data_IF_815355383065
#
_entry.id   IF_815355383065
#
_cell.length_a   1.000
_cell.length_b   1.000
_cell.length_c   1.000
_cell.angle_alpha   90.00
_cell.angle_beta   90.00
_cell.angle_gamma   90.00
#
_symmetry.space_group_name_H-M   'P 1'
#
loop_
_entity.id
_entity.type
_entity.pdbx_description
1 polymer ?
#
# COMPACT_ATOMS: atom_id res chain seq x y z
N UNK A 1 -1.06 2.28 -7.08
CA UNK A 1 -1.23 1.03 -6.49
C UNK A 1 -2.86 0.73 -7.64
N UNK A 2 -2.73 0.31 -8.90
CA UNK A 2 -3.57 -0.74 -9.68
C UNK A 2 -4.51 -1.77 -9.05
N UNK A 3 -5.03 -1.82 -8.90
CA UNK A 3 -6.00 -2.65 -8.36
C UNK A 3 -7.01 -3.35 -8.76
N UNK A 4 -7.07 -4.98 -8.72
CA UNK A 4 -8.31 -5.63 -9.23
C UNK A 4 -9.48 -6.05 -8.26
N UNK A 5 -10.29 -5.31 -8.59
CA UNK A 5 -11.74 -5.90 -7.54
C UNK A 5 -12.21 -7.31 -7.73
N UNK A 6 -12.43 -8.31 -6.90
CA UNK A 6 -12.81 -10.02 -7.37
C UNK A 6 -13.80 -10.18 -5.86
N UNK A 7 -15.17 -10.01 -5.99
CA UNK A 7 -16.30 -10.30 -5.44
C UNK A 7 -16.62 -11.46 -5.56
N UNK A 8 -16.85 -12.42 -4.59
CA UNK A 8 -17.54 -13.53 -4.75
C UNK A 8 -19.15 -13.67 -3.79
N UNK A 9 -20.32 -13.86 -4.37
CA UNK A 9 -21.73 -13.70 -3.38
C UNK A 9 -22.36 -14.62 -4.10
N UNK A 10 -22.24 -16.04 -3.52
CA UNK A 10 -22.83 -17.25 -3.41
C UNK A 10 -23.80 -17.04 -3.23
N UNK A 11 -25.02 -17.28 -4.33
CA UNK A 11 -26.29 -17.71 -4.27
C UNK A 11 -26.98 -18.49 -5.49
N UNK A 12 -27.99 -19.28 -5.39
CA UNK A 12 -28.75 -19.87 -5.97
C UNK A 12 -29.78 -19.49 -6.50
N UNK A 13 -30.54 -18.24 -6.57
CA UNK A 13 -31.62 -17.77 -6.94
C UNK A 13 -30.99 -16.21 -7.47
N UNK A 14 -29.82 -16.02 -7.60
CA UNK A 14 -29.37 -14.51 -7.75
C UNK A 14 -29.92 -13.54 -7.42
N UNK A 15 -31.28 -13.36 -5.72
CA UNK A 15 -32.11 -12.41 -5.43
C UNK A 15 -31.07 -12.34 -3.66
N UNK A 16 -30.88 -13.78 -2.96
CA UNK A 16 -30.34 -13.78 -1.98
C UNK A 16 -29.27 -14.35 -1.55
N UNK A 17 -27.57 -13.80 -0.98
CA UNK A 17 -27.42 -15.16 -0.36
C UNK A 17 -27.32 -16.10 0.30
N UNK A 18 -26.55 -16.78 -0.15
CA UNK A 18 -26.85 -18.67 0.55
C UNK A 18 -26.07 -18.39 2.29
N UNK A 19 -27.31 -18.32 3.13
CA UNK A 19 -26.50 -18.45 4.57
C UNK A 19 -25.84 -19.27 4.96
N UNK A 20 -26.58 -20.86 3.94
CA UNK A 20 -25.58 -21.77 4.63
C UNK A 20 -24.28 -21.71 3.96
N UNK A 21 -23.72 -20.59 3.08
CA UNK A 21 -22.39 -20.94 2.45
C UNK A 21 -21.93 -19.72 3.35
N UNK A 22 -22.07 -18.04 3.05
CA UNK A 22 -21.67 -17.21 3.41
C UNK A 22 -22.20 -16.85 5.21
N UNK A 23 -23.23 -17.25 5.59
CA UNK A 23 -23.75 -17.26 6.71
C UNK A 23 -24.35 -15.86 6.81
N UNK A 24 -25.10 -15.35 5.88
CA UNK A 24 -25.93 -14.20 5.43
C UNK A 24 -26.86 -14.32 4.48
N UNK A 25 -28.35 -14.44 4.59
CA UNK A 25 -29.47 -14.29 3.63
C UNK A 25 -29.59 -13.08 2.79
N UNK A 26 -28.93 -11.96 3.05
CA UNK A 26 -28.71 -10.60 2.65
C UNK A 26 -28.84 -10.39 0.79
N UNK A 27 -29.94 -9.38 0.84
CA UNK A 27 -30.03 -9.25 -0.62
C UNK A 27 -28.80 -9.29 -1.44
N UNK A 28 -28.68 -9.88 -2.47
CA UNK A 28 -27.19 -9.66 -3.43
C UNK A 28 -26.66 -7.89 -3.85
N UNK A 29 -28.22 -7.82 -4.30
CA UNK A 29 -28.10 -6.10 -4.57
C UNK A 29 -27.72 -5.87 -3.34
N UNK A 30 -27.84 -5.37 -1.92
CA UNK A 30 -27.35 -4.93 -0.85
C UNK A 30 -25.97 -5.03 -0.18
N UNK A 31 -25.36 -6.03 -0.61
CA UNK A 31 -23.89 -6.60 -0.56
C UNK A 31 -23.16 -5.93 -1.57
N UNK A 32 -23.53 -5.69 -2.46
CA UNK A 32 -23.03 -5.28 -3.74
C UNK A 32 -22.09 -3.64 -3.49
N UNK A 33 -23.54 -2.83 -3.12
CA UNK A 33 -23.74 -1.87 -2.50
C UNK A 33 -23.10 -1.56 -1.23
N UNK A 34 -22.97 -2.50 -0.45
CA UNK A 34 -21.99 -2.46 0.64
C UNK A 34 -20.64 -2.35 0.18
N UNK A 35 -20.50 -3.39 -0.65
CA UNK A 35 -18.70 -3.83 -1.03
C UNK A 35 -18.16 -2.55 -1.53
N UNK A 36 -18.87 -2.25 -2.22
CA UNK A 36 -18.67 -0.49 -2.94
C UNK A 36 -17.89 0.17 -2.12
N UNK A 37 -19.19 0.47 -0.99
CA UNK A 37 -19.18 1.48 -0.01
C UNK A 37 -17.56 1.11 0.73
N UNK A 38 -17.80 -0.35 0.92
CA UNK A 38 -16.00 -0.17 1.96
C UNK A 38 -14.87 -0.30 1.41
N UNK A 39 -14.87 -0.54 -0.26
CA UNK A 39 -13.91 -0.22 -1.23
C UNK A 39 -13.47 0.94 -0.89
N UNK A 40 -14.26 2.15 -1.82
CA UNK A 40 -14.35 3.22 -1.84
C UNK A 40 -13.67 4.01 -0.12
N UNK A 41 -13.86 3.71 1.39
CA UNK A 41 -13.93 4.04 2.83
C UNK A 41 -12.08 3.50 2.35
N UNK A 42 -12.01 2.41 2.05
CA UNK A 42 -10.59 1.33 2.46
C UNK A 42 -9.87 2.22 1.20
N UNK A 43 -10.40 2.55 -0.18
CA UNK A 43 -9.30 3.06 -0.74
C UNK A 43 -8.66 4.58 -0.70
N UNK A 44 -10.18 5.51 0.45
CA UNK A 44 -9.68 6.67 1.03
C UNK A 44 -8.45 6.51 2.16
N UNK A 45 -9.10 5.06 3.05
CA UNK A 45 -8.40 5.17 4.28
C UNK A 45 -6.47 5.11 3.91
N UNK A 46 -6.16 4.06 2.69
CA UNK A 46 -4.66 3.59 1.97
C UNK A 46 -4.49 5.10 1.60
N UNK A 47 -5.22 5.80 0.68
CA UNK A 47 -4.45 7.27 0.06
C UNK A 47 -4.16 8.20 1.18
N UNK A 48 -5.56 8.02 1.87
CA UNK A 48 -5.07 9.37 3.18
C UNK A 48 -4.03 8.83 4.01
N UNK A 49 -3.93 7.69 4.78
CA UNK A 49 -3.38 6.94 5.50
C UNK A 49 -1.26 7.53 4.82
N UNK A 50 -1.28 7.49 3.78
CA UNK A 50 0.12 7.88 3.20
C UNK A 50 0.32 9.10 3.19
N UNK A 51 -0.86 9.88 3.58
CA UNK A 51 -0.09 11.19 3.78
C UNK A 51 0.81 11.51 4.76
N UNK A 52 2.60 11.71 4.92
CA UNK A 52 3.38 11.83 5.95
C UNK A 52 2.62 13.16 6.89
N UNK A 53 2.30 12.92 7.67
CA UNK A 53 1.92 13.89 8.88
C UNK A 53 0.53 14.55 8.34
N UNK A 54 -0.06 14.07 7.77
CA UNK A 54 -0.97 14.71 6.93
C UNK A 54 -2.50 15.46 8.12
N UNK A 55 -2.03 14.56 9.49
CA UNK A 55 -3.00 14.84 10.31
C UNK A 55 -2.65 16.55 10.88
N UNK A 56 -1.67 16.95 10.96
CA UNK A 56 -1.05 18.44 11.13
C UNK A 56 -0.70 19.16 9.86
N UNK A 57 -0.59 18.90 9.04
CA UNK A 57 -0.63 19.26 7.16
C UNK A 57 -1.48 19.32 6.05
N UNK A 58 -2.06 20.19 6.24
CA UNK A 58 -3.58 19.63 4.82
C UNK A 58 -2.62 19.83 3.39
N UNK A 59 -1.83 20.17 3.46
CA UNK A 59 -1.13 20.30 1.82
C UNK A 59 -0.22 19.30 1.85
N UNK A 60 -0.20 18.10 2.80
CA UNK A 60 0.55 16.95 2.82
C UNK A 60 -0.44 16.13 1.28
N UNK A 61 1.20 15.31 0.83
CA UNK A 61 0.53 14.70 -0.35
C UNK A 61 0.56 13.31 -0.35
N UNK A 62 -0.16 12.14 -0.51
CA UNK A 62 -0.15 10.78 -0.44
C UNK A 62 0.85 10.57 -1.33
N UNK A 63 1.81 9.13 -0.69
CA UNK A 63 2.47 8.68 -1.01
C UNK A 63 2.15 7.50 -2.17
N UNK A 64 0.85 7.18 -2.27
CA UNK A 64 0.13 6.37 -2.84
C UNK A 64 -0.86 6.66 -3.18
N UNK A 65 -1.30 6.74 -4.65
CA UNK A 65 -2.56 6.71 -5.03
C UNK A 65 -3.00 5.62 -5.97
N UNK A 66 -4.38 5.06 -5.65
CA UNK A 66 -5.19 3.89 -5.83
C UNK A 66 -5.95 4.34 -7.19
N UNK A 67 -5.56 3.32 -8.04
CA UNK A 67 -6.63 2.92 -9.55
C UNK A 67 -6.96 1.92 -9.26
N UNK A 68 -8.81 1.86 -9.40
CA UNK A 68 -8.92 0.19 -9.66
C UNK A 68 -9.51 0.32 -10.73
N UNK A 69 -9.17 -0.86 -11.74
CA UNK A 69 -8.59 -1.47 -13.20
C UNK A 69 -9.94 -1.97 -13.67
N UNK A 70 -10.44 -2.81 -12.07
CA UNK A 70 -11.59 -3.96 -12.47
C UNK A 70 -12.37 -4.14 -11.45
N UNK A 71 -13.57 -4.61 -11.48
CA UNK A 71 -14.40 -4.93 -10.59
C UNK A 71 -15.15 -6.22 -11.01
N UNK A 72 -14.66 -7.78 -10.79
CA UNK A 72 -15.31 -8.66 -11.35
C UNK A 72 -16.22 -9.22 -10.02
N UNK A 73 -17.52 -9.53 -10.26
CA UNK A 73 -18.32 -9.94 -9.54
C UNK A 73 -18.22 -11.59 -9.71
N UNK A 74 -18.67 -12.42 -9.10
CA UNK A 74 -19.01 -14.32 -9.18
C UNK A 74 -19.92 -14.06 -8.37
N UNK A 75 -20.95 -14.72 -8.50
CA UNK A 75 -22.68 -15.55 -8.22
C UNK A 75 -21.91 -17.01 -7.35
N UNK A 76 -20.92 -17.54 -7.31
CA UNK A 76 -20.54 -18.88 -7.22
C UNK A 76 -20.08 -18.59 -5.55
N UNK A 77 -19.42 -19.84 -4.97
CA UNK A 77 -19.35 -19.82 -3.40
C UNK A 77 -17.35 -19.80 -4.00
N UNK A 78 -16.98 -19.62 -2.77
CA UNK A 78 -15.28 -19.37 -2.86
C UNK A 78 -14.93 -20.60 -3.58
N UNK A 79 -14.13 -20.96 -4.04
CA UNK A 79 -13.40 -22.56 -4.12
C UNK A 79 -12.65 -22.92 -3.19
N UNK A 80 -12.60 -24.11 -2.68
CA UNK A 80 -12.44 -24.74 -1.50
C UNK A 80 -10.70 -25.17 -2.00
N UNK A 81 -9.49 -24.21 -1.04
CA UNK A 81 -8.25 -24.80 -1.35
C UNK A 81 -7.74 -25.82 -0.67
N UNK A 82 -6.26 -26.08 -0.41
CA UNK A 82 -6.10 -27.12 0.14
C UNK A 82 -5.92 -26.52 1.32
N UNK A 83 -6.59 -28.07 2.27
CA UNK A 83 -6.77 -27.44 3.88
C UNK A 83 -7.37 -29.22 4.06
N UNK A 84 -7.42 -29.14 5.37
CA UNK A 84 -8.54 -30.07 5.66
C UNK A 84 -9.74 -30.14 5.54
N UNK A 85 -11.07 -31.17 5.60
CA UNK A 85 -12.59 -30.29 5.13
C UNK A 85 -13.00 -29.35 6.33
N UNK A 86 -12.63 -29.92 7.55
CA UNK A 86 -13.11 -29.03 8.29
C UNK A 86 -12.44 -27.23 8.19
N UNK A 87 -11.37 -26.85 7.77
CA UNK A 87 -10.74 -25.64 7.96
C UNK A 87 -9.93 -26.09 6.73
N UNK A 88 -10.42 -24.93 5.74
CA UNK A 88 -9.60 -24.86 4.29
C UNK A 88 -9.60 -23.18 4.11
N UNK A 89 -8.54 -22.72 3.65
CA UNK A 89 -8.89 -21.34 2.86
C UNK A 89 -9.74 -21.78 1.37
N UNK A 90 -9.57 -20.51 0.71
CA UNK A 90 -10.07 -20.39 -0.39
C UNK A 90 -8.99 -20.90 -1.35
N UNK A 91 -9.34 -21.55 -2.17
CA UNK A 91 -8.29 -21.68 -3.48
C UNK A 91 -7.59 -20.30 -4.31
N UNK A 92 -6.80 -20.03 -3.75
CA UNK A 92 -6.37 -18.46 -4.32
C UNK A 92 -5.87 -18.66 -5.75
N UNK A 93 -5.28 -19.87 -6.19
CA UNK A 93 -4.80 -19.95 -7.22
C UNK A 93 -5.94 -20.26 -8.28
N UNK A 94 -6.38 -21.23 -7.83
CA UNK A 94 -7.79 -20.93 -9.19
C UNK A 94 -8.17 -20.22 -8.95
N UNK A 95 -8.77 -19.13 -8.14
CA UNK A 95 -9.47 -17.58 -8.14
C UNK A 95 -8.89 -17.14 -9.27
N UNK A 96 -7.25 -16.63 -9.17
CA UNK A 96 -6.24 -15.84 -9.75
C UNK A 96 -5.99 -16.64 -11.60
N UNK A 97 -6.04 -17.79 -11.34
CA UNK A 97 -6.12 -18.46 -12.81
C UNK A 97 -7.18 -18.24 -13.83
N UNK A 98 -8.52 -18.48 -13.30
CA UNK A 98 -9.96 -18.07 -13.52
C UNK A 98 -10.08 -16.51 -14.33
N UNK A 99 -9.18 -15.48 -13.55
CA UNK A 99 -9.48 -14.16 -14.29
C UNK A 99 -8.31 -13.85 -15.15
N UNK A 100 -7.20 -14.54 -15.28
CA UNK A 100 -5.79 -14.58 -15.57
C UNK A 100 -5.26 -13.59 -15.49
N UNK A 101 -5.01 -13.49 -13.76
CA UNK A 101 -4.42 -12.50 -13.27
C UNK A 101 -2.76 -12.48 -13.70
N UNK A 102 -2.17 -13.33 -14.47
CA UNK A 102 -1.04 -12.99 -15.74
C UNK A 102 -0.89 -11.50 -16.25
N UNK A 103 -1.84 -12.25 -17.24
CA UNK A 103 -2.39 -10.74 -17.89
C UNK A 103 -2.37 -9.64 -16.86
N UNK A 104 -3.45 -9.34 -15.66
CA UNK A 104 -3.71 -8.04 -15.20
C UNK A 104 -1.97 -7.68 -14.36
N UNK A 105 -1.54 -8.78 -13.86
CA UNK A 105 -0.02 -7.98 -13.40
C UNK A 105 0.76 -7.66 -14.11
N UNK A 106 1.01 -8.14 -15.16
CA UNK A 106 2.56 -8.54 -16.27
C UNK A 106 2.07 -7.41 -17.58
N UNK A 107 0.98 -7.34 -17.37
CA UNK A 107 0.72 -6.23 -18.88
C UNK A 107 -0.06 -5.49 -18.42
N UNK A 108 -0.92 -5.22 -17.09
CA UNK A 108 -1.72 -3.98 -16.94
C UNK A 108 -1.24 -3.28 -15.55
N UNK A 109 -0.02 -4.02 -14.97
CA UNK A 109 0.23 -3.53 -13.83
C UNK A 109 -0.19 -3.49 -12.39
N UNK A 110 -0.99 -4.22 -12.03
CA UNK A 110 -1.97 -4.86 -10.90
C UNK A 110 -0.98 -5.17 -9.75
N UNK A 111 -1.14 -4.65 -8.51
CA UNK A 111 -0.04 -4.75 -7.71
C UNK A 111 -0.77 -5.45 -6.60
N UNK A 112 -2.57 -4.96 -6.83
CA UNK A 112 -3.16 -5.51 -5.19
C UNK A 112 -4.42 -6.31 -6.28
N UNK A 113 -4.74 -7.53 -5.40
CA UNK A 113 -6.07 -7.95 -5.83
C UNK A 113 -6.97 -7.93 -4.37
N UNK A 114 -7.86 -7.02 -4.64
CA UNK A 114 -9.27 -6.57 -3.41
C UNK A 114 -10.20 -8.37 -3.71
N UNK A 115 -9.91 -9.10 -3.13
CA UNK A 115 -10.54 -10.10 -2.80
C UNK A 115 -11.87 -10.17 -1.99
N UNK A 116 -13.32 -9.64 -1.92
CA UNK A 116 -14.40 -9.37 -1.24
C UNK A 116 -14.91 -11.03 -1.15
N UNK A 117 -15.51 -11.48 0.22
CA UNK A 117 -15.84 -12.73 0.36
C UNK A 117 -16.39 -12.69 1.59
N UNK A 118 -15.81 -14.33 2.48
CA UNK A 118 -16.88 -14.40 3.69
C UNK A 118 -15.78 -15.08 4.86
N UNK A 119 -15.70 -15.56 6.17
CA UNK A 119 -15.67 -16.29 7.08
C UNK A 119 -16.59 -16.31 7.65
N UNK A 120 -17.10 -18.07 6.79
CA UNK A 120 -18.15 -18.98 7.38
C UNK A 120 -17.66 -20.27 7.01
N UNK A 121 -18.46 -21.21 8.19
CA UNK A 121 -18.01 -22.40 8.29
C UNK A 121 -16.67 -23.32 8.58
N UNK A 122 -16.69 -24.05 7.49
CA UNK A 122 -14.79 -24.29 7.22
C UNK A 122 -14.05 -23.59 6.69
N UNK A 123 -14.35 -22.39 6.04
CA UNK A 123 -13.72 -21.49 4.94
C UNK A 123 -12.79 -20.16 6.42
N UNK A 124 -11.72 -20.72 6.08
CA UNK A 124 -10.78 -19.79 7.01
C UNK A 124 -9.94 -18.74 6.00
N UNK A 125 -10.11 -17.62 5.39
CA UNK A 125 -8.82 -16.64 4.78
C UNK A 125 -8.00 -16.38 5.61
N UNK A 126 -6.88 -16.07 4.67
CA UNK A 126 -5.89 -14.89 5.38
C UNK A 126 -6.35 -13.51 4.99
N UNK A 127 -5.21 -12.54 5.63
CA UNK A 127 -5.50 -11.80 5.65
C UNK A 127 -4.74 -10.88 4.31
N UNK A 128 -3.58 -11.45 4.51
CA UNK A 128 -3.00 -10.70 3.29
C UNK A 128 -2.23 -11.59 2.61
N UNK A 129 -1.63 -11.80 1.50
CA UNK A 129 -0.78 -13.12 0.57
C UNK A 129 -0.22 -12.17 0.18
N UNK A 130 1.27 -12.30 -0.66
CA UNK A 130 1.67 -11.93 -1.15
C UNK A 130 2.78 -12.48 -2.17
N UNK A 131 3.13 -12.19 -3.32
CA UNK A 131 3.82 -13.24 -4.44
C UNK A 131 4.80 -12.00 -5.13
N UNK A 132 5.99 -12.44 -5.29
CA UNK A 132 7.03 -12.05 -5.56
C UNK A 132 7.89 -12.53 -6.60
N UNK A 133 8.58 -12.19 -7.66
CA UNK A 133 9.63 -13.30 -8.21
C UNK A 133 11.00 -12.69 -7.59
N UNK A 134 11.11 -11.97 -7.20
CA UNK A 134 12.44 -11.11 -6.24
C UNK A 134 12.54 -11.73 -4.64
N UNK A 135 11.48 -11.98 -4.02
CA UNK A 135 11.80 -12.56 -2.83
C UNK A 135 11.03 -13.65 -2.06
N UNK A 136 10.03 -14.07 -2.97
CA UNK A 136 8.80 -15.13 -2.92
C UNK A 136 7.83 -14.60 -1.94
N UNK A 137 7.08 -15.29 -0.97
CA UNK A 137 6.34 -14.54 -0.28
C UNK A 137 6.59 -14.15 1.35
N UNK A 138 6.26 -12.54 1.31
CA UNK A 138 6.35 -12.05 2.24
C UNK A 138 5.24 -11.34 2.86
N UNK A 139 3.90 -12.44 3.43
CA UNK A 139 2.78 -12.05 3.58
C UNK A 139 2.69 -11.94 5.29
N UNK A 140 2.04 -11.29 5.71
CA UNK A 140 0.60 -11.87 7.31
C UNK A 140 0.14 -13.16 6.58
N UNK A 141 0.31 -14.28 6.51
CA UNK A 141 0.17 -15.49 6.49
C UNK A 141 1.34 -16.73 6.82
N UNK A 142 0.85 -17.98 6.37
CA UNK A 142 1.74 -19.23 6.85
C UNK A 142 3.04 -18.96 5.81
N UNK A 143 2.90 -18.43 4.90
CA UNK A 143 4.12 -18.53 4.26
C UNK A 143 4.56 -19.43 3.06
N UNK A 144 3.56 -20.33 2.45
CA UNK A 144 3.69 -21.13 1.81
C UNK A 144 3.06 -21.47 0.69
N UNK A 145 3.47 -20.97 -0.12
CA UNK A 145 3.69 -20.78 -1.45
C UNK A 145 2.58 -21.02 -1.98
N UNK A 146 1.34 -20.13 -1.96
CA UNK A 146 -0.07 -20.74 -2.69
C UNK A 146 -0.67 -19.54 -3.46
N UNK A 147 0.38 -18.63 -3.59
CA UNK A 147 0.15 -17.67 -5.27
C UNK A 147 0.96 -17.96 -6.39
N UNK A 148 0.39 -17.62 -7.71
CA UNK A 148 0.99 -17.57 -8.97
C UNK A 148 2.05 -16.69 -8.33
N UNK A 149 3.59 -17.50 -8.94
CA UNK A 149 4.67 -16.48 -9.32
C UNK A 149 4.49 -16.14 -10.44
N UNK A 150 4.41 -14.47 -10.79
CA UNK A 150 4.36 -13.45 -11.79
C UNK A 150 5.14 -12.82 -12.39
N UNK A 151 5.76 -11.75 -13.47
CA UNK A 151 6.92 -11.15 -13.64
C UNK A 151 7.05 -9.96 -12.47
N UNK A 152 5.55 -9.33 -11.95
CA UNK A 152 6.16 -8.55 -10.84
C UNK A 152 5.03 -9.08 -9.52
N UNK A 153 6.21 -8.14 -8.52
CA UNK A 153 5.19 -8.70 -7.11
C UNK A 153 3.65 -8.02 -6.96
N UNK A 154 2.81 -8.92 -6.64
CA UNK A 154 1.57 -8.35 -6.34
C UNK A 154 1.13 -9.09 -4.86
N UNK A 155 -0.05 -8.22 -4.08
CA UNK A 155 -0.65 -8.74 -2.86
C UNK A 155 -1.78 -9.13 -3.34
N UNK A 156 -2.51 -10.48 -2.44
CA UNK A 156 -4.04 -10.67 -2.41
C UNK A 156 -4.43 -10.08 -1.25
N UNK A 157 -5.16 -9.46 -1.23
CA UNK A 157 -6.13 -8.72 0.22
C UNK A 157 -7.33 -9.56 0.50
N UNK A 158 -7.35 -10.52 1.60
CA UNK A 158 -8.60 -11.59 1.41
C UNK A 158 -9.58 -10.16 2.42
N UNK A 159 -10.62 -9.60 2.18
CA UNK A 159 -11.77 -9.08 2.62
C UNK A 159 -13.09 -9.74 3.23
N UNK A 160 -13.69 -9.62 4.15
CA UNK A 160 -14.85 -10.05 4.46
C UNK A 160 -16.01 -9.46 4.36
N UNK A 161 -16.78 -9.26 3.58
CA UNK A 161 -18.12 -8.37 3.25
C UNK A 161 -19.16 -8.74 4.55
N UNK A 162 -18.98 -9.44 5.40
CA UNK A 162 -19.77 -9.36 6.19
C UNK A 162 -19.03 -8.33 8.09
N UNK A 163 -17.97 -7.49 7.67
CA UNK A 163 -17.20 -6.79 8.13
C UNK A 163 -17.03 -5.49 7.43
N UNK A 164 -16.62 -4.55 8.34
CA UNK A 164 -16.08 -3.27 8.05
C UNK A 164 -15.00 -2.74 6.97
N UNK A 165 -15.03 -1.74 6.99
CA UNK A 165 -13.51 -1.11 6.37
C UNK A 165 -12.27 -0.90 7.22
N UNK A 166 -13.02 -1.08 8.61
CA UNK A 166 -11.53 -1.12 9.57
C UNK A 166 -10.78 -2.60 9.61
N UNK A 167 -11.77 -3.69 9.03
CA UNK A 167 -11.23 -5.16 9.04
C UNK A 167 -10.35 -5.05 7.39
N UNK A 168 -11.23 -4.97 6.63
CA UNK A 168 -10.52 -4.38 5.46
C UNK A 168 -8.74 -3.86 5.43
N UNK A 169 -8.62 -2.55 5.72
CA UNK A 169 -7.46 -1.87 6.08
C UNK A 169 -6.59 -2.47 7.13
N UNK A 170 -6.95 -3.30 8.21
CA UNK A 170 -6.28 -3.89 9.56
C UNK A 170 -5.52 -5.19 8.52
N UNK A 171 -5.75 -5.77 7.74
CA UNK A 171 -5.18 -6.62 6.25
C UNK A 171 -4.21 -6.00 5.78
N UNK A 172 -4.42 -4.76 5.62
CA UNK A 172 -3.19 -3.70 4.95
C UNK A 172 -2.11 -3.23 5.94
N UNK A 173 -2.61 -3.02 7.09
CA UNK A 173 -1.73 -2.75 8.54
C UNK A 173 -0.99 -3.86 8.78
N UNK A 174 -1.46 -5.41 8.50
CA UNK A 174 -0.67 -6.70 8.79
C UNK A 174 0.21 -6.33 7.62
N UNK A 175 0.23 -6.14 6.17
CA UNK A 175 1.31 -6.74 5.68
C UNK A 175 2.18 -5.48 5.68
N UNK A 176 1.50 -4.12 5.76
CA UNK A 176 3.35 -3.26 5.98
C UNK A 176 3.61 -3.23 6.89
N UNK A 177 3.21 -3.91 8.24
CA UNK A 177 3.95 -5.05 9.47
C UNK A 177 5.40 -6.21 8.64
N UNK A 178 4.36 -6.96 7.94
CA UNK A 178 5.19 -7.60 7.53
C UNK A 178 6.35 -6.92 6.18
N UNK A 179 6.77 -6.36 5.89
CA UNK A 179 6.84 -6.08 4.51
C UNK A 179 8.05 -5.18 5.07
N UNK A 180 7.71 -4.17 6.27
CA UNK A 180 8.97 -3.15 6.77
C UNK A 180 9.70 -4.04 7.29
N UNK A 181 9.18 -4.81 8.44
CA UNK A 181 9.97 -5.37 9.49
C UNK A 181 10.52 -6.73 8.51
N UNK A 182 10.55 -6.90 7.36
CA UNK A 182 11.82 -7.91 6.33
C UNK A 182 12.44 -6.95 5.95
N UNK A 183 12.47 -5.61 5.26
CA UNK A 183 13.12 -4.45 4.66
C UNK A 183 14.29 -4.21 5.61
N UNK A 184 13.38 -4.03 6.82
CA UNK A 184 14.68 -3.60 8.11
C UNK A 184 15.75 -4.82 8.22
N UNK A 185 15.19 -6.25 8.57
CA UNK A 185 16.02 -7.39 8.64
C UNK A 185 17.09 -7.89 7.85
N UNK A 186 16.77 -6.94 6.64
CA UNK A 186 17.33 -7.19 5.01
C UNK A 186 18.48 -6.20 5.74
N UNK A 187 18.54 -5.16 5.72
CA UNK A 187 19.18 -4.00 6.06
C UNK A 187 20.17 -4.20 7.24
N UNK A 188 19.64 -4.40 8.46
CA UNK A 188 20.43 -4.25 9.51
C UNK A 188 20.44 -5.51 10.25
N UNK A 189 20.38 -6.81 9.89
CA UNK A 189 20.11 -7.99 10.79
C UNK A 189 19.25 -8.03 12.03
N UNK A 190 18.31 -7.16 11.74
CA UNK A 190 17.45 -7.11 12.73
C UNK A 190 16.47 -6.07 12.39
N UNK A 191 15.27 -6.29 13.09
CA UNK A 191 13.94 -5.56 12.95
C UNK A 191 13.53 -4.20 13.52
N UNK A 192 14.97 -4.14 14.86
CA UNK A 192 14.66 -2.94 15.50
C UNK A 192 14.04 -1.74 15.05
N UNK A 193 14.46 -0.90 13.72
CA UNK A 193 14.08 0.43 13.71
C UNK A 193 13.02 0.09 13.57
N UNK A 194 11.82 -0.37 12.74
CA UNK A 194 10.16 -1.05 12.78
C UNK A 194 10.06 -1.28 14.06
N UNK A 195 10.33 -2.60 14.73
CA UNK A 195 9.55 -3.00 16.03
C UNK A 195 9.90 -2.24 17.48
N UNK A 196 10.81 -1.87 17.55
CA UNK A 196 11.16 -0.88 18.50
C UNK A 196 11.26 -0.22 18.53
N UNK A 197 12.05 1.22 17.18
CA UNK A 197 12.15 2.30 17.15
C UNK A 197 10.90 3.09 17.44
N UNK A 198 10.17 2.53 15.90
CA UNK A 198 8.77 2.82 15.72
C UNK A 198 7.58 2.35 15.85
N UNK A 199 7.57 0.75 16.38
CA UNK A 199 5.87 0.72 16.68
C UNK A 199 6.27 0.33 18.86
N UNK A 200 7.07 0.51 19.04
CA UNK A 200 7.06 0.57 20.75
C UNK A 200 7.36 -0.54 21.47
N UNK A 201 8.32 -1.97 21.20
CA UNK A 201 9.07 -2.53 21.62
C UNK A 201 10.16 -2.26 22.51
N UNK A 202 10.16 -2.80 23.77
CA UNK A 202 11.55 -3.07 24.33
C UNK A 202 12.19 -4.41 24.29
N UNK A 203 13.77 -4.16 24.95
CA UNK A 203 14.24 -5.75 24.47
C UNK A 203 14.01 -7.02 24.96
N UNK A 204 13.06 -6.71 25.42
CA UNK A 204 12.22 -7.97 24.98
C UNK A 204 11.29 -8.62 24.62
N UNK A 205 10.91 -7.61 23.54
CA UNK A 205 10.03 -7.39 22.43
C UNK A 205 8.66 -7.72 23.05
N UNK A 206 8.37 -6.97 24.07
CA UNK A 206 6.68 -6.89 24.48
C UNK A 206 6.29 -4.80 24.18
N UNK A 207 5.62 -4.69 23.95
CA UNK A 207 4.84 -3.53 23.62
C UNK A 207 4.88 -2.34 24.45
N UNK A 208 5.17 -1.30 24.49
CA UNK A 208 5.65 -0.52 25.28
C UNK A 208 4.73 0.85 25.04
N UNK A 209 4.20 1.59 26.13
CA UNK A 209 3.59 3.07 25.87
C UNK A 209 4.17 3.97 24.85
N UNK A 210 3.33 4.81 24.71
CA UNK A 210 3.91 6.28 23.94
C UNK A 210 5.21 6.47 22.93
N UNK A 211 4.90 5.08 22.03
CA UNK A 211 5.51 5.54 20.37
C UNK A 211 4.55 5.32 19.92
N UNK A 212 4.53 5.19 18.13
CA UNK A 212 4.29 5.15 17.19
C UNK A 212 2.79 3.85 17.38
N UNK A 213 2.88 2.75 18.03
CA UNK A 213 2.17 1.48 18.09
C UNK A 213 2.29 1.09 17.13
N UNK A 214 0.86 0.20 16.81
CA UNK A 214 0.70 -0.94 15.55
C UNK A 214 -0.35 -1.11 14.52
N UNK A 215 -0.40 -1.58 13.67
CA UNK A 215 -2.11 -2.13 13.51
C UNK A 215 -3.07 -2.67 14.58
N UNK A 216 -2.13 -3.34 15.73
CA UNK A 216 -3.13 -3.48 16.99
C UNK A 216 -3.59 -2.89 17.80
N UNK A 217 -2.49 -2.18 18.30
CA UNK A 217 -1.95 -1.76 19.98
C UNK A 217 -1.76 0.50 19.58
N UNK A 218 -2.89 1.04 20.11
CA UNK A 218 -2.39 1.93 20.00
C UNK A 218 -1.88 2.65 20.90
N UNK A 219 -0.61 3.58 21.16
CA UNK A 219 0.12 3.93 21.83
C UNK A 219 -0.18 4.26 23.16
N UNK A 220 -1.36 4.42 23.86
CA UNK A 220 -2.25 4.27 24.94
C UNK A 220 -2.66 3.42 25.40
N UNK A 221 -2.09 1.93 25.01
CA UNK A 221 -2.98 1.07 25.58
C UNK A 221 -1.47 -0.13 25.42
N UNK A 222 -1.68 -1.21 25.73
CA UNK A 222 -0.85 -2.70 25.71
C UNK A 222 -2.06 -3.64 25.37
N UNK A 223 -3.52 -3.52 25.33
CA UNK A 223 -4.13 -4.38 25.07
C UNK A 223 -4.25 -4.23 23.27
N UNK A 224 -4.66 -5.71 22.78
CA UNK A 224 -4.98 -5.22 21.46
C UNK A 224 -6.43 -4.82 21.09
N UNK A 225 -6.65 -4.31 19.86
CA UNK A 225 -7.95 -4.03 19.13
C UNK A 225 -8.48 -3.29 20.28
N UNK A 226 -7.26 -2.34 21.30
CA UNK A 226 -8.38 -1.12 22.35
C UNK A 226 -8.59 0.36 21.61
N UNK A 227 -9.52 0.64 20.24
CA UNK A 227 -8.90 1.31 19.81
C UNK A 227 -9.32 2.53 20.44
N UNK A 228 -10.55 2.58 21.66
CA UNK A 228 -11.52 3.66 21.71
C UNK A 228 -10.84 3.92 23.45
N UNK A 229 -9.60 3.44 23.47
CA UNK A 229 -9.15 3.61 24.88
C UNK A 229 -9.15 5.20 25.54
N UNK A 230 -9.63 5.40 26.52
CA UNK A 230 -9.58 7.15 26.77
C UNK A 230 -8.27 7.33 27.94
N UNK A 231 -7.73 6.56 28.19
CA UNK A 231 -6.53 6.72 28.72
C UNK A 231 -5.53 7.49 28.27
N UNK A 232 -4.75 8.41 28.58
CA UNK A 232 -3.94 9.17 28.15
C UNK A 232 -2.34 8.83 28.45
N UNK A 233 -1.58 9.05 27.30
CA UNK A 233 -0.25 9.27 27.56
C UNK A 233 0.49 9.96 26.81
N UNK A 234 2.06 10.04 27.09
CA UNK A 234 2.69 10.64 26.31
C UNK A 234 3.53 9.83 24.94
N UNK A 235 3.00 10.63 23.97
CA UNK A 235 3.13 9.93 22.98
C UNK A 235 4.61 10.68 21.84
N UNK A 236 5.60 10.29 21.45
CA UNK A 236 5.80 10.59 20.29
C UNK A 236 5.16 10.63 18.94
N UNK A 237 4.30 9.80 18.38
CA UNK A 237 3.84 9.35 17.00
C UNK A 237 3.42 10.50 16.40
N UNK A 238 3.48 11.55 16.72
CA UNK A 238 3.09 13.31 16.05
C UNK A 238 4.44 13.96 15.32
N UNK A 239 5.39 13.52 16.35
CA UNK A 239 6.83 14.26 16.01
C UNK A 239 8.02 12.93 15.51
N UNK A 240 7.56 11.65 15.57
CA UNK A 240 8.56 10.62 15.70
C UNK A 240 9.56 10.70 15.08
N UNK A 241 11.04 10.09 15.42
CA UNK A 241 12.03 9.90 15.07
C UNK A 241 12.86 8.80 15.79
N UNK A 242 13.71 7.78 15.23
CA UNK A 242 13.63 6.42 15.97
C UNK A 242 14.51 6.94 17.37
N UNK A 243 15.33 7.72 17.58
CA UNK A 243 16.02 7.77 18.70
C UNK A 243 14.99 8.20 19.78
N UNK A 244 13.66 8.68 19.52
CA UNK A 244 13.03 9.05 20.51
C UNK A 244 12.81 11.01 20.55
N UNK A 245 11.05 10.94 19.23
CA UNK A 245 11.01 12.11 19.34
C UNK A 245 10.27 12.99 20.43
N UNK A 246 10.04 14.79 19.79
CA UNK A 246 8.95 15.43 20.85
C UNK A 246 7.60 14.60 21.30
N UNK A 247 7.53 14.38 22.72
CA UNK A 247 6.27 13.51 22.78
C UNK A 247 4.92 14.33 22.89
N UNK A 248 3.62 14.47 22.79
CA UNK A 248 2.50 15.37 23.00
C UNK A 248 1.27 14.23 23.58
N UNK A 249 0.57 15.18 24.24
CA UNK A 249 -0.32 14.08 25.47
C UNK A 249 -1.30 13.18 23.99
N UNK A 250 -1.71 12.03 24.06
CA UNK A 250 -2.89 11.46 23.18
C UNK A 250 -3.86 10.59 23.88
N UNK A 251 -5.25 10.43 23.33
CA UNK A 251 -5.21 9.42 23.82
C UNK A 251 -6.52 9.14 22.57
N UNK A 252 -8.05 8.31 22.59
CA UNK A 252 -8.47 8.06 20.87
C UNK A 252 -9.18 9.08 20.71
N UNK A 253 -9.47 10.11 21.55
CA UNK A 253 -9.74 11.69 20.85
C UNK A 253 -8.90 12.04 19.88
N UNK A 254 -7.35 11.80 19.95
CA UNK A 254 -6.54 12.11 19.59
C UNK A 254 -7.21 11.79 18.06
N UNK A 255 -7.33 10.61 17.40
CA UNK A 255 -7.37 9.88 16.17
C UNK A 255 -9.21 9.91 15.73
N UNK A 256 -9.95 9.85 16.83
CA UNK A 256 -11.21 9.65 16.92
C UNK A 256 -12.01 10.93 16.47
N UNK A 257 -11.59 11.69 16.62
CA UNK A 257 -12.26 13.41 16.73
C UNK A 257 -11.68 14.04 16.09
N UNK A 258 -10.19 13.61 14.69
CA UNK A 258 -10.13 14.39 13.43
C UNK A 258 -10.97 14.13 12.46
N UNK A 259 -11.01 15.76 11.61
CA UNK A 259 -11.90 15.97 10.68
C UNK A 259 -11.42 15.28 9.61
N UNK A 260 -11.62 14.18 9.28
CA UNK A 260 -11.05 13.37 7.98
C UNK A 260 -11.81 13.77 6.92
N UNK A 261 -11.79 14.31 5.22
CA UNK A 261 -12.91 14.45 4.29
C UNK A 261 -13.16 12.92 3.69
N UNK A 262 -13.93 12.15 4.52
CA UNK A 262 -14.74 10.86 4.35
C UNK A 262 -14.92 11.44 2.96
N UNK A 263 -15.25 9.72 1.95
CA UNK A 263 -15.83 10.41 0.81
C UNK A 263 -17.42 10.94 0.45
N UNK A 264 -18.22 11.46 -0.01
CA UNK A 264 -19.29 11.95 0.35
C UNK A 264 -19.90 12.30 1.53
N UNK A 265 -18.93 13.23 2.03
CA UNK A 265 -19.05 13.76 3.33
C UNK A 265 -20.13 12.87 4.41
N UNK A 266 -19.45 11.91 4.08
CA UNK A 266 -19.83 10.86 5.56
C UNK A 266 -19.20 11.09 6.44
N UNK A 267 -19.61 11.28 8.09
CA UNK A 267 -19.53 11.38 9.21
C UNK A 267 -19.94 10.35 10.03
N UNK A 268 -20.66 9.53 9.90
CA UNK A 268 -21.00 8.82 11.02
C UNK A 268 -21.51 7.22 10.33
N UNK A 269 -20.49 6.08 10.41
CA UNK A 269 -20.91 5.03 10.31
C UNK A 269 -20.04 4.22 11.15
N UNK A 270 -20.14 2.31 10.96
CA UNK A 270 -19.60 1.65 12.22
C UNK A 270 -18.17 2.00 11.98
N UNK A 271 -17.46 1.42 12.81
CA UNK A 271 -15.80 1.62 13.64
C UNK A 271 -14.99 2.63 13.32
N UNK A 272 -15.49 4.14 12.66
CA UNK A 272 -15.05 4.96 12.37
C UNK A 272 -13.59 5.46 13.10
N UNK A 273 -14.23 4.85 14.20
CA UNK A 273 -13.01 5.90 15.18
C UNK A 273 -11.52 4.65 15.14
N UNK A 274 -12.07 3.71 14.80
CA UNK A 274 -11.39 2.30 14.71
C UNK A 274 -10.49 2.78 13.21
N UNK A 275 -11.29 3.06 12.00
CA UNK A 275 -10.71 3.17 11.02
C UNK A 275 -9.68 4.57 10.80
N UNK A 276 -10.07 5.62 11.51
CA UNK A 276 -8.86 6.77 11.76
C UNK A 276 -8.04 6.22 12.63
N UNK A 277 -7.53 5.35 13.46
CA UNK A 277 -6.65 4.88 14.11
C UNK A 277 -5.65 4.47 13.04
N UNK A 278 -6.12 3.87 12.44
CA UNK A 278 -5.33 3.23 11.33
C UNK A 278 -4.71 4.50 10.00
N UNK A 279 -5.75 5.35 9.44
CA UNK A 279 -5.39 6.40 8.98
C UNK A 279 -4.33 7.36 9.63
N UNK A 280 -4.55 7.56 10.88
CA UNK A 280 -3.30 8.49 11.87
C UNK A 280 -2.22 7.79 12.02
N UNK A 281 -2.36 6.20 12.41
CA UNK A 281 -1.20 5.74 12.78
C UNK A 281 0.12 5.32 11.00
N UNK A 282 -0.80 5.13 10.21
CA UNK A 282 0.03 4.98 8.88
C UNK A 282 0.46 6.41 8.44
N UNK A 283 -0.03 7.90 9.01
CA UNK A 283 0.53 9.05 8.83
C UNK A 283 1.82 9.49 9.28
N UNK A 284 1.64 8.68 10.46
CA UNK A 284 2.89 8.50 10.95
C UNK A 284 3.92 7.62 10.55
N UNK A 285 4.20 7.50 9.92
CA UNK A 285 5.43 5.95 9.52
C UNK A 285 5.92 7.75 8.16
N UNK A 286 6.97 7.11 7.95
CA UNK A 286 8.14 7.81 6.83
C UNK A 286 7.68 7.94 5.75
N UNK A 287 6.96 9.21 4.79
CA UNK A 287 6.46 9.09 3.54
C UNK A 287 6.91 10.04 3.21
N UNK A 288 5.90 10.12 1.93
CA UNK A 288 6.25 11.80 0.77
C UNK A 288 7.34 12.80 1.76
N UNK A 289 8.17 13.14 0.85
CA UNK A 289 9.38 14.40 1.05
C UNK A 289 9.62 14.65 2.81
N UNK A 290 9.72 13.30 3.68
CA UNK A 290 9.80 12.92 4.97
C UNK A 290 11.53 13.59 4.95
N UNK A 291 11.76 14.10 5.80
CA UNK A 291 13.33 14.51 6.65
C UNK A 291 13.77 14.03 7.78
N UNK A 292 13.52 12.92 8.21
CA UNK A 292 14.13 12.42 9.23
C UNK A 292 15.26 12.20 9.36
N UNK A 293 16.08 12.46 10.01
CA UNK A 293 17.20 12.26 10.28
C UNK A 293 17.83 10.38 11.34
N UNK A 294 18.35 9.64 10.60
CA UNK A 294 18.87 8.52 11.40
C UNK A 294 20.64 8.26 10.69
N UNK A 295 21.21 8.18 11.58
CA UNK A 295 22.70 8.02 11.52
C UNK A 295 23.19 8.98 10.47
N UNK A 296 23.75 9.12 9.44
CA UNK A 296 24.50 9.91 8.39
C UNK A 296 23.95 10.15 7.22
N UNK A 297 22.51 9.77 7.53
CA UNK A 297 21.28 9.89 6.26
C UNK A 297 19.39 9.78 7.01
N UNK A 298 18.95 9.70 6.10
CA UNK A 298 17.63 10.15 6.31
C UNK A 298 16.75 8.86 6.25
N UNK A 299 15.22 8.81 6.81
CA UNK A 299 14.37 7.96 6.70
C UNK A 299 14.30 7.87 5.03
N UNK A 300 13.91 6.44 4.75
CA UNK A 300 13.17 6.58 3.07
C UNK A 300 11.94 6.72 3.32
N UNK A 301 11.44 7.52 1.59
CA UNK A 301 9.79 6.90 2.03
C UNK A 301 9.09 5.10 2.17
N UNK A 302 8.78 4.87 3.20
CA UNK A 302 8.34 3.47 3.22
C UNK A 302 7.13 3.03 2.59
N UNK A 303 6.76 4.11 2.27
CA UNK A 303 5.34 3.78 1.30
C UNK A 303 6.01 3.39 -0.43
N UNK A 304 7.17 3.37 -0.58
CA UNK A 304 8.17 2.98 -1.37
C UNK A 304 8.15 1.20 -1.51
N UNK A 305 7.53 0.61 -0.54
CA UNK A 305 7.96 -1.09 -0.41
C UNK A 305 6.82 -1.47 -0.87
N UNK A 306 5.61 -0.81 -0.80
CA UNK A 306 4.08 -1.14 -0.72
C UNK A 306 4.24 -1.12 -2.35
N UNK A 307 4.60 0.31 -2.93
CA UNK A 307 4.10 0.90 -4.25
C UNK A 307 5.25 0.06 -5.42
N UNK A 308 6.54 -0.19 -4.94
CA UNK A 308 7.76 -0.26 -5.68
C UNK A 308 8.47 -1.35 -5.28
N UNK A 309 7.58 -2.88 -4.74
CA UNK A 309 8.29 -3.85 -3.89
C UNK A 309 10.02 -4.01 -5.08
N UNK A 310 9.54 -4.46 -6.25
CA UNK A 310 10.90 -5.39 -6.94
C UNK A 310 11.43 -4.42 -7.25
N UNK A 311 11.23 -2.74 -7.66
CA UNK A 311 12.75 -1.90 -7.79
C UNK A 311 13.21 -1.15 -6.33
N UNK A 312 12.71 -1.53 -5.30
CA UNK A 312 13.23 -1.30 -4.11
C UNK A 312 14.00 -2.37 -3.42
N UNK A 313 13.19 -3.52 -3.59
CA UNK A 313 14.41 -4.85 -3.38
C UNK A 313 15.73 -4.22 -3.99
N UNK A 314 15.63 -4.83 -5.32
CA UNK A 314 16.58 -4.43 -6.45
C UNK A 314 17.88 -3.82 -6.25
N UNK A 315 17.27 -2.61 -6.50
CA UNK A 315 17.68 -1.56 -5.51
C UNK A 315 18.68 -1.82 -4.23
N UNK A 316 18.44 -2.56 -3.65
CA UNK A 316 18.90 -2.73 -2.15
C UNK A 316 18.64 -1.62 -1.29
N UNK A 317 17.33 -1.42 -1.26
CA UNK A 317 16.76 -0.02 -0.85
C UNK A 317 16.54 -1.02 0.97
N UNK A 318 16.92 0.21 2.02
CA UNK A 318 16.20 0.17 3.38
C UNK A 318 15.24 1.07 3.80
N UNK A 319 14.99 0.71 4.95
CA UNK A 319 14.53 1.65 5.89
C UNK A 319 14.61 3.21 6.15
N UNK A 320 16.18 3.44 5.76
CA UNK A 320 17.14 4.75 5.64
C UNK A 320 17.96 4.70 4.68
N UNK A 321 18.38 5.61 3.98
CA UNK A 321 19.68 5.63 3.20
C UNK A 321 18.67 5.58 1.90
N UNK A 322 19.36 5.22 0.99
CA UNK A 322 19.61 5.40 -0.43
C UNK A 322 18.55 5.52 -0.82
N UNK A 323 17.87 6.49 -1.92
CA UNK A 323 16.55 6.54 -2.29
C UNK A 323 16.25 5.96 -4.29
N UNK A 324 15.32 5.25 -4.16
CA UNK A 324 14.90 5.22 -5.86
C UNK A 324 15.13 6.41 -6.58
N UNK A 325 15.49 6.50 -7.71
CA UNK A 325 15.92 7.38 -8.39
C UNK A 325 14.37 7.95 -8.88
N UNK A 326 13.69 8.97 -8.86
CA UNK A 326 12.41 9.42 -9.04
C UNK A 326 12.01 10.05 -10.59
N UNK A 327 11.39 8.83 -11.38
CA UNK A 327 11.00 9.17 -12.37
C UNK A 327 9.70 10.47 -12.65
N UNK A 328 9.72 11.76 -13.16
CA UNK A 328 8.89 12.15 -13.54
C UNK A 328 8.02 11.96 -14.58
N UNK A 329 6.60 12.13 -14.07
CA UNK A 329 5.72 11.95 -15.33
C UNK A 329 5.83 12.61 -16.70
N UNK A 330 6.17 11.88 -17.23
CA UNK A 330 6.07 12.31 -18.92
C UNK A 330 5.02 13.12 -20.05
N UNK A 331 5.24 14.38 -20.17
CA UNK A 331 4.74 14.90 -21.45
C UNK A 331 5.12 14.70 -22.38
N UNK A 332 5.31 14.15 -23.64
CA UNK A 332 5.85 14.72 -24.92
C UNK A 332 5.19 14.93 -25.73
N UNK A 333 5.63 15.65 -26.61
CA UNK A 333 5.30 16.32 -27.88
C UNK A 333 6.27 16.21 -28.81
N UNK A 334 6.05 16.28 -30.39
CA UNK A 334 6.89 16.58 -31.60
C UNK A 334 6.50 17.99 -32.22
N UNK A 335 7.54 18.32 -32.94
CA UNK A 335 7.25 19.40 -33.67
C UNK A 335 8.62 19.44 -34.80
N UNK A 336 8.22 19.01 -36.38
CA UNK A 336 8.86 18.69 -36.95
C UNK A 336 10.11 17.60 -36.59
N UNK A 337 11.70 17.99 -36.53
CA UNK A 337 12.29 16.53 -36.39
C UNK A 337 12.54 16.64 -35.11
N UNK A 338 12.15 17.46 -34.19
CA UNK A 338 12.10 17.74 -32.40
C UNK A 338 11.31 16.98 -31.83
N UNK A 339 11.71 16.49 -30.37
CA UNK A 339 11.37 15.63 -29.37
C UNK A 339 11.15 16.85 -28.41
N UNK A 340 10.30 16.98 -27.63
CA UNK A 340 10.10 17.65 -26.78
C UNK A 340 9.38 17.13 -25.11
N UNK A 341 10.46 16.54 -24.54
CA UNK A 341 9.94 16.10 -23.20
C UNK A 341 9.56 17.17 -22.17
N UNK A 342 8.19 17.27 -21.49
CA UNK A 342 8.08 18.38 -20.23
C UNK A 342 7.98 17.17 -19.03
N UNK A 343 8.24 17.91 -17.79
CA UNK A 343 7.52 17.04 -16.94
C UNK A 343 7.26 18.49 -15.67
N UNK A 344 6.57 17.74 -15.01
CA UNK A 344 5.94 18.60 -13.67
C UNK A 344 7.04 18.12 -12.91
N UNK A 345 7.55 19.27 -11.76
CA UNK A 345 8.19 19.55 -10.97
C UNK A 345 7.54 19.36 -9.80
N UNK A 346 6.59 18.31 -9.26
CA UNK A 346 5.88 18.38 -8.50
C UNK A 346 6.03 17.29 -7.47
N UNK A 347 5.67 16.99 -6.41
CA UNK A 347 5.80 16.05 -5.15
C UNK A 347 7.54 15.66 -5.48
N UNK A 348 7.64 14.56 -5.61
CA UNK A 348 8.67 13.96 -4.69
C UNK A 348 9.83 14.93 -5.80
N UNK A 349 9.56 15.56 -6.90
CA UNK A 349 10.47 16.15 -7.84
C UNK A 349 10.58 17.48 -6.97
N UNK A 350 9.69 18.35 -6.08
CA UNK A 350 10.16 19.30 -5.54
C UNK A 350 11.07 19.87 -4.76
N UNK A 351 12.18 19.01 -4.34
CA UNK A 351 13.26 19.08 -4.05
C UNK A 351 14.62 18.93 -5.25
N UNK A 352 14.13 18.38 -6.46
CA UNK A 352 14.88 17.78 -7.20
C UNK A 352 15.77 19.33 -7.67
N UNK A 353 16.97 19.05 -7.95
CA UNK A 353 17.84 19.99 -8.56
C UNK A 353 18.69 19.80 -9.87
N UNK A 354 18.28 18.49 -10.47
CA UNK A 354 18.67 18.12 -11.37
C UNK A 354 18.09 16.21 -12.07
N UNK A 355 17.64 16.62 -13.17
CA UNK A 355 17.52 15.44 -14.05
C UNK A 355 18.22 14.94 -15.22
N UNK A 356 18.41 13.73 -15.43
CA UNK A 356 19.16 13.08 -15.88
C UNK A 356 18.56 12.44 -17.07
N UNK A 357 18.73 12.92 -18.33
CA UNK A 357 17.94 12.16 -18.89
C UNK A 357 18.67 11.41 -20.45
N UNK A 358 17.88 10.06 -20.16
CA UNK A 358 18.54 8.89 -20.97
C UNK A 358 17.38 8.26 -22.02
N UNK A 359 17.98 7.77 -23.44
CA UNK A 359 17.44 7.17 -24.33
C UNK A 359 18.19 5.85 -24.55
N UNK A 360 16.73 5.10 -24.98
CA UNK A 360 17.06 3.98 -25.60
C UNK A 360 16.23 3.48 -26.76
N UNK A 361 16.82 2.70 -28.22
CA UNK A 361 16.19 2.10 -28.96
C UNK A 361 14.99 1.02 -28.69
N UNK A 362 15.13 0.61 -27.12
CA UNK A 362 14.52 -0.90 -26.90
C UNK A 362 13.53 -0.13 -25.33
N UNK A 363 12.58 -0.35 -25.43
CA UNK A 363 11.16 0.02 -24.05
C UNK A 363 12.46 -0.47 -22.99
N UNK A 364 13.21 -1.76 -22.90
CA UNK A 364 13.00 -2.52 -21.81
C UNK A 364 14.82 -2.03 -21.47
N UNK A 365 15.19 -0.54 -22.33
CA UNK A 365 16.81 -0.62 -22.38
C UNK A 365 17.54 -1.40 -23.17
N UNK A 366 19.20 -1.16 -23.14
CA UNK A 366 19.52 -0.55 -22.39
C UNK A 366 19.65 1.14 -22.54
N UNK A 367 19.27 1.88 -21.24
CA UNK A 367 19.49 3.40 -21.35
C UNK A 367 20.55 3.79 -21.47
N UNK A 368 20.94 4.71 -22.55
CA UNK A 368 21.76 5.62 -22.41
C UNK A 368 21.96 7.27 -21.79
N UNK A 369 22.96 7.69 -21.08
CA UNK A 369 22.58 9.44 -20.30
C UNK A 369 22.80 10.08 -21.93
N UNK A 370 21.27 11.63 -22.13
CA UNK A 370 21.67 11.63 -23.37
C UNK A 370 21.95 13.50 -22.73
N UNK A 371 21.28 13.71 -21.72
CA UNK A 371 21.87 15.37 -21.12
C UNK A 371 20.93 15.25 -19.99
N UNK A 372 21.71 16.13 -19.17
CA UNK A 372 21.46 16.43 -17.31
C UNK A 372 21.04 17.83 -17.40
N UNK A 373 19.50 18.43 -17.42
CA UNK A 373 19.19 19.51 -16.86
C UNK A 373 18.65 20.12 -15.81
N UNK A 374 18.38 21.48 -15.36
CA UNK A 374 17.92 21.71 -13.79
C UNK A 374 16.46 21.66 -14.10
N UNK A 375 16.41 22.18 -15.70
CA UNK A 375 15.05 22.69 -16.06
C UNK A 375 13.50 21.52 -16.49
N UNK A 376 12.67 21.87 -16.02
CA UNK A 376 11.71 20.37 -16.19
C UNK A 376 11.14 20.23 -17.87
N UNK A 377 11.78 20.37 -18.02
CA UNK A 377 11.83 20.09 -19.72
C UNK A 377 12.98 19.85 -20.97
N UNK A 378 12.75 18.98 -21.60
CA UNK A 378 14.25 18.77 -22.66
C UNK A 378 13.75 18.52 -23.49
N UNK A 379 14.80 19.52 -24.99
CA UNK A 379 14.42 19.59 -26.54
C UNK A 379 15.44 18.60 -27.16
N UNK A 380 15.24 17.50 -27.53
CA UNK A 380 15.88 16.81 -28.67
C UNK A 380 16.07 17.54 -30.28
N UNK A 381 16.99 18.02 -30.24
CA UNK A 381 17.10 18.63 -31.49
C UNK A 381 18.21 17.54 -32.23
N UNK A 382 18.20 17.76 -34.05
CA UNK A 382 18.60 16.67 -34.73
C UNK A 382 18.36 15.01 -34.56
N UNK A 383 16.91 15.03 -35.20
CA UNK A 383 17.07 14.44 -36.43
C UNK A 383 17.54 13.04 -36.75
N UNK A 384 17.39 11.90 -35.62
CA UNK A 384 17.55 10.70 -35.77
C UNK A 384 16.08 9.98 -35.16
N UNK A 385 15.40 10.63 -35.41
CA UNK A 385 14.04 9.29 -35.54
C UNK A 385 13.20 9.53 -36.70
N UNK A 386 14.09 9.44 -37.98
CA UNK A 386 13.94 9.18 -39.19
C UNK A 386 12.97 7.99 -39.20
N UNK A 387 12.07 8.04 -39.10
CA UNK A 387 11.08 6.92 -39.29
C UNK A 387 11.15 5.60 -37.78
N UNK A 388 12.30 5.77 -36.78
CA UNK A 388 12.47 5.22 -35.63
C UNK A 388 11.62 5.80 -33.99
N UNK A 389 11.51 4.68 -33.88
CA UNK A 389 10.72 4.98 -32.46
C UNK A 389 12.15 4.75 -31.34
N UNK A 390 11.95 6.16 -30.68
CA UNK A 390 13.10 6.48 -29.72
C UNK A 390 12.48 6.21 -27.96
N UNK A 391 12.70 5.87 -27.10
CA UNK A 391 12.53 5.36 -25.57
C UNK A 391 13.11 6.62 -25.08
N UNK A 392 12.50 7.34 -24.33
CA UNK A 392 13.22 8.43 -22.83
C UNK A 392 12.46 7.85 -21.24
N UNK A 393 13.70 8.33 -20.41
CA UNK A 393 13.77 8.06 -19.86
C UNK A 393 14.26 9.39 -18.57
N UNK A 394 13.40 10.08 -18.00
CA UNK A 394 13.81 11.25 -17.21
C UNK A 394 14.22 10.44 -15.90
N UNK A 395 15.37 10.79 -14.85
CA UNK A 395 15.21 10.47 -13.62
C UNK A 395 16.08 12.06 -13.13
N UNK A 396 15.16 12.11 -11.55
CA UNK A 396 15.23 12.99 -10.96
C UNK A 396 16.38 12.69 -9.89
N UNK A 397 17.50 13.65 -9.28
CA UNK A 397 17.97 13.44 -8.15
C UNK A 397 18.21 14.61 -7.56
N UNK A 398 17.41 13.97 -6.07
CA UNK A 398 17.01 15.17 -5.16
C UNK A 398 18.47 15.04 -4.13
N UNK A 399 18.43 15.90 -3.68
CA UNK A 399 19.69 16.00 -2.76
C UNK A 399 19.74 15.18 -1.29
#
# INVERSE_FOLDING_TARGET
MPVLIISYLPTNDGLLLDPDIAGTNSPVATMRENIETLSIRSKFMLEEGSKFRGYDNPNARPSLGYRVLGHVTVFEPLPPGPGMPESHQPDYRQILDRFDAGHWVNDLGVKEFWLWGYHYGSLYPVESNMSSPTTGDISNSYRIDDLPIYDHTYVLYNYNFTRSQAEAVHNHGHQLEAILGYVNWRQDGNDNLFWRQFSGRNASNQTILGRCGNTHIPPNTLNHYDYLNPATVQSDIRGWIPAGGPTTAINYHTWGDHPYQWPYGEWNFGQREESQWYIFWMQSMPGFANTIPYNTTTMTNWWTFTARWDEAITAGMGLYGDRLPITPDLVISSSGNDVQLRWVSNGNLSGATLYEVSRSASVTGPYTLVSTTPDTFYVHTNGVLNGDVGYYQVIATTP
#
